data_IF_278403230321
#
_entry.id   IF_278403230321
#
_cell.length_a   1.000
_cell.length_b   1.000
_cell.length_c   1.000
_cell.angle_alpha   90.00
_cell.angle_beta   90.00
_cell.angle_gamma   90.00
#
_symmetry.space_group_name_H-M   'P 1'
#
loop_
_entity.id
_entity.type
_entity.pdbx_description
1 polymer ?
#
# COMPACT_ATOMS: atom_id res chain seq x y z
N UNK A 1 87.45 11.10 -41.80
CA UNK A 1 87.85 9.68 -42.59
C UNK A 1 86.57 8.59 -42.26
N UNK A 2 85.33 7.86 -42.57
CA UNK A 2 84.65 7.43 -42.68
C UNK A 2 85.10 5.70 -42.66
N UNK A 3 84.66 4.89 -40.82
CA UNK A 3 84.88 3.72 -41.32
C UNK A 3 83.68 3.25 -41.10
N UNK A 4 82.48 3.09 -42.49
CA UNK A 4 81.22 1.74 -42.02
C UNK A 4 81.37 0.70 -41.88
N UNK A 5 80.73 0.01 -41.01
CA UNK A 5 80.69 -1.62 -40.89
C UNK A 5 79.59 -2.44 -41.07
N UNK A 6 79.19 -2.25 -42.70
CA UNK A 6 77.63 -3.47 -42.62
C UNK A 6 78.14 -4.70 -42.23
N UNK A 7 77.06 -5.25 -41.65
CA UNK A 7 77.10 -6.18 -41.92
C UNK A 7 74.79 -6.75 -41.81
N UNK A 8 74.93 -7.69 -42.90
CA UNK A 8 73.34 -7.86 -43.70
C UNK A 8 72.75 -8.86 -43.04
N UNK A 9 71.69 -8.97 -42.49
CA UNK A 9 71.24 -10.67 -42.72
C UNK A 9 69.47 -10.58 -42.78
N UNK A 10 69.55 -11.22 -44.00
CA UNK A 10 67.52 -10.93 -44.73
C UNK A 10 66.90 -12.40 -44.46
N UNK A 11 65.66 -12.34 -44.55
CA UNK A 11 65.06 -13.30 -45.05
C UNK A 11 63.24 -12.96 -45.62
N UNK A 12 62.82 -13.84 -46.58
CA UNK A 12 61.62 -13.55 -47.39
C UNK A 12 60.71 -14.33 -47.15
N UNK A 13 59.46 -14.10 -47.12
CA UNK A 13 58.41 -14.89 -47.41
C UNK A 13 57.13 -14.25 -47.28
N UNK A 14 56.42 -13.81 -48.15
CA UNK A 14 56.11 -14.68 -49.30
C UNK A 14 54.51 -14.79 -49.59
N UNK A 15 53.72 -14.25 -49.98
CA UNK A 15 52.94 -14.53 -50.76
C UNK A 15 51.82 -13.76 -49.46
N UNK A 16 50.04 -13.76 -50.46
CA UNK A 16 49.66 -13.79 -51.43
C UNK A 16 48.26 -13.57 -51.44
N UNK A 17 47.71 -12.48 -52.81
CA UNK A 17 46.46 -12.12 -52.69
C UNK A 17 45.37 -12.57 -53.47
N UNK A 18 44.14 -12.28 -52.75
CA UNK A 18 42.97 -13.08 -53.61
C UNK A 18 41.99 -11.63 -54.00
N UNK A 19 41.75 -11.24 -54.43
CA UNK A 19 40.10 -10.39 -54.52
C UNK A 19 39.45 -10.85 -55.62
N UNK A 20 37.72 -10.62 -55.09
CA UNK A 20 36.62 -10.79 -55.85
C UNK A 20 35.48 -11.48 -55.11
N UNK A 21 34.20 -11.18 -54.99
CA UNK A 21 33.61 -10.77 -56.24
C UNK A 21 32.39 -10.76 -55.87
N UNK A 22 31.43 -9.28 -56.02
CA UNK A 22 29.86 -9.41 -55.61
C UNK A 22 28.99 -10.69 -56.43
N UNK A 23 27.78 -10.74 -55.81
CA UNK A 23 26.57 -11.13 -56.70
C UNK A 23 25.37 -10.87 -55.64
N UNK A 24 24.75 -10.28 -55.71
CA UNK A 24 23.03 -10.17 -55.47
C UNK A 24 21.75 -10.97 -55.97
N UNK A 25 21.11 -11.82 -55.20
CA UNK A 25 20.02 -12.24 -55.13
C UNK A 25 19.65 -12.66 -53.70
N UNK A 26 18.05 -12.66 -53.54
CA UNK A 26 16.66 -12.03 -54.29
C UNK A 26 15.65 -12.66 -53.73
N UNK A 27 14.91 -12.47 -52.99
CA UNK A 27 13.41 -13.21 -53.49
C UNK A 27 13.03 -13.91 -52.31
N UNK A 28 12.36 -13.97 -51.14
CA UNK A 28 11.02 -14.34 -50.52
C UNK A 28 10.83 -15.81 -50.15
N UNK A 29 9.98 -16.23 -49.49
CA UNK A 29 9.38 -17.14 -49.32
C UNK A 29 8.61 -17.22 -47.51
N UNK A 30 7.40 -17.38 -47.85
CA UNK A 30 6.52 -18.12 -46.20
C UNK A 30 6.94 -18.94 -46.04
N UNK A 31 6.44 -19.65 -44.47
CA UNK A 31 6.89 -20.46 -43.88
C UNK A 31 6.27 -20.23 -42.31
N UNK A 32 4.64 -20.48 -42.44
CA UNK A 32 4.41 -20.76 -40.51
C UNK A 32 4.30 -22.24 -40.75
N UNK A 33 4.41 -22.11 -39.25
CA UNK A 33 4.35 -23.78 -38.62
C UNK A 33 4.18 -23.19 -36.98
N UNK A 34 2.89 -22.86 -36.11
CA UNK A 34 2.53 -23.58 -34.73
C UNK A 34 2.97 -24.66 -34.06
N UNK A 35 3.34 -24.33 -32.73
CA UNK A 35 2.80 -25.57 -32.05
C UNK A 35 3.10 -25.36 -30.70
N UNK A 36 2.28 -25.59 -29.93
CA UNK A 36 2.17 -25.26 -28.28
C UNK A 36 2.97 -26.05 -26.93
N UNK A 37 2.82 -25.97 -25.95
CA UNK A 37 3.86 -26.73 -24.71
C UNK A 37 4.33 -26.03 -24.01
N UNK A 38 3.71 -25.78 -22.86
CA UNK A 38 4.03 -26.11 -21.39
C UNK A 38 5.69 -25.96 -20.85
N UNK A 39 5.60 -24.76 -20.11
CA UNK A 39 7.10 -24.83 -19.32
C UNK A 39 7.36 -25.58 -18.06
N UNK A 40 8.42 -25.17 -17.28
CA UNK A 40 8.65 -25.89 -16.05
C UNK A 40 10.16 -26.13 -15.98
N UNK A 41 10.51 -25.14 -14.77
CA UNK A 41 11.99 -25.67 -13.66
C UNK A 41 12.86 -25.60 -13.59
N UNK A 42 14.08 -24.62 -12.80
CA UNK A 42 14.98 -25.28 -11.78
C UNK A 42 15.18 -23.65 -11.33
N UNK A 43 15.19 -23.36 -10.07
CA UNK A 43 16.66 -23.99 -9.18
C UNK A 43 17.57 -22.90 -8.76
N UNK A 44 18.01 -22.60 -7.68
CA UNK A 44 18.18 -23.17 -6.13
C UNK A 44 18.52 -22.69 -4.93
N UNK A 45 18.45 -23.45 -3.57
CA UNK A 45 19.34 -22.25 -2.41
C UNK A 45 20.49 -21.49 -2.77
N UNK A 46 21.29 -20.99 -1.53
CA UNK A 46 21.20 -21.56 -0.09
C UNK A 46 21.30 -19.94 0.97
N UNK A 47 21.12 -19.49 1.70
CA UNK A 47 21.70 -20.11 3.17
C UNK A 47 23.42 -19.74 3.73
N UNK A 48 23.91 -19.37 4.17
CA UNK A 48 23.72 -18.70 5.74
C UNK A 48 24.66 -18.36 6.91
N UNK A 49 24.11 -17.20 7.84
CA UNK A 49 24.48 -16.93 8.85
C UNK A 49 26.15 -16.15 9.13
N UNK A 50 25.74 -14.84 10.16
CA UNK A 50 26.13 -14.85 11.73
C UNK A 50 27.93 -14.48 11.73
N UNK A 51 28.02 -13.75 12.40
CA UNK A 51 28.66 -13.31 13.70
C UNK A 51 28.62 -12.10 14.36
N UNK A 52 29.61 -11.31 15.43
CA UNK A 52 28.74 -10.92 16.52
C UNK A 52 30.16 -9.77 16.46
N UNK A 53 29.87 -8.51 16.88
CA UNK A 53 30.18 -7.45 18.60
C UNK A 53 30.79 -6.70 18.25
N UNK A 54 30.27 -5.44 18.55
CA UNK A 54 30.93 -4.06 20.19
C UNK A 54 31.94 -3.28 18.90
N UNK A 55 31.52 -1.94 19.73
CA UNK A 55 32.59 -0.95 19.97
C UNK A 55 31.81 0.11 18.69
N UNK A 56 31.53 1.46 19.23
CA UNK A 56 31.22 2.37 20.12
C UNK A 56 31.69 3.87 20.58
N UNK A 57 31.32 4.95 20.59
CA UNK A 57 31.29 6.11 20.93
C UNK A 57 30.93 6.85 19.35
N UNK A 58 30.91 8.19 19.57
CA UNK A 58 30.13 8.78 20.99
C UNK A 58 30.08 10.82 20.30
N UNK A 59 28.62 11.34 20.49
CA UNK A 59 28.28 12.61 20.10
C UNK A 59 28.59 13.39 18.83
N UNK A 60 27.82 14.27 18.21
CA UNK A 60 27.10 15.32 18.60
C UNK A 60 26.33 16.01 17.95
N UNK A 61 25.29 16.70 17.83
CA UNK A 61 24.72 17.19 18.61
C UNK A 61 23.49 18.03 18.19
N UNK A 62 22.46 17.81 17.92
CA UNK A 62 21.53 19.34 17.78
C UNK A 62 21.01 19.52 16.43
N UNK A 63 19.36 19.49 15.80
CA UNK A 63 18.12 19.67 16.35
C UNK A 63 17.27 20.83 16.21
N UNK A 64 16.67 20.18 15.13
CA UNK A 64 15.61 21.40 14.30
C UNK A 64 14.20 20.98 14.22
N UNK A 65 13.37 21.20 15.32
CA UNK A 65 12.09 20.82 15.33
C UNK A 65 11.40 21.65 14.31
N UNK A 66 9.96 21.02 13.64
CA UNK A 66 8.84 21.42 13.12
C UNK A 66 7.76 20.41 12.93
N UNK A 67 6.54 21.31 13.64
CA UNK A 67 5.76 20.24 13.76
C UNK A 67 4.55 20.51 12.99
N UNK A 68 3.70 19.16 12.77
CA UNK A 68 2.80 18.52 12.08
C UNK A 68 2.05 17.29 13.17
N UNK A 69 0.94 17.61 13.84
CA UNK A 69 -0.50 18.04 12.97
C UNK A 69 -1.36 17.10 13.40
N UNK A 70 -2.42 16.93 14.70
CA UNK A 70 -2.94 15.52 15.06
C UNK A 70 -4.10 15.53 14.32
N UNK A 71 -4.05 13.93 13.63
CA UNK A 71 -5.29 13.17 13.15
C UNK A 71 -5.89 12.71 14.32
N UNK A 72 -7.53 12.96 14.58
CA UNK A 72 -8.02 12.30 15.42
C UNK A 72 -8.50 11.27 14.80
N UNK A 73 -8.55 9.75 15.41
CA UNK A 73 -9.28 8.55 14.43
C UNK A 73 -9.23 7.69 15.31
N UNK A 74 -9.84 7.38 16.36
CA UNK A 74 -9.84 6.05 17.24
C UNK A 74 -10.96 6.47 18.19
N UNK A 75 -11.69 5.86 18.65
CA UNK A 75 -12.47 4.18 18.54
C UNK A 75 -13.36 4.04 19.06
N UNK A 76 -14.51 3.27 18.43
CA UNK A 76 -15.93 2.96 19.12
C UNK A 76 -15.28 1.22 19.99
N UNK A 77 -15.03 2.06 21.72
CA UNK A 77 -15.06 1.31 22.96
C UNK A 77 -15.71 1.71 23.97
N UNK A 78 -16.76 0.43 24.39
CA UNK A 78 -18.08 0.50 25.28
C UNK A 78 -17.24 0.46 26.71
N UNK A 79 -17.86 1.51 27.38
CA UNK A 79 -16.74 1.82 29.13
C UNK A 79 -18.34 1.58 30.00
N UNK A 80 -18.19 0.25 30.72
CA UNK A 80 -19.37 0.17 31.42
C UNK A 80 -19.32 1.20 32.92
N UNK A 81 -20.78 1.87 32.92
CA UNK A 81 -21.18 2.65 34.40
C UNK A 81 -20.99 1.66 35.21
N UNK A 82 -19.98 1.10 36.34
CA UNK A 82 -19.93 0.83 37.24
C UNK A 82 -19.76 2.00 38.43
N UNK A 83 -20.89 2.76 38.99
CA UNK A 83 -20.64 3.68 39.90
C UNK A 83 -21.31 3.51 41.38
N UNK A 84 -19.75 2.78 42.33
CA UNK A 84 -20.44 2.44 43.62
C UNK A 84 -20.38 3.69 44.27
N UNK A 85 -21.41 3.66 45.43
CA UNK A 85 -21.51 5.14 46.84
C UNK A 85 -22.01 4.18 47.79
N UNK A 86 -20.76 4.06 48.85
CA UNK A 86 -21.54 3.35 50.11
C UNK A 86 -21.96 4.41 51.04
N UNK A 87 -22.98 3.69 51.39
CA UNK A 87 -23.62 4.91 52.90
C UNK A 87 -24.21 3.97 53.88
N UNK A 88 -23.08 3.54 54.90
CA UNK A 88 -23.84 2.93 56.37
C UNK A 88 -24.68 3.71 57.37
N UNK A 89 -25.79 3.52 57.24
CA UNK A 89 -26.16 3.20 58.79
C UNK A 89 -26.85 1.86 58.68
N UNK A 90 -27.90 1.43 59.84
CA UNK A 90 -27.12 1.43 61.27
C UNK A 90 -28.47 2.16 62.21
N UNK A 91 -29.14 0.57 61.88
CA UNK A 91 -30.56 0.96 62.79
C UNK A 91 -31.82 0.12 62.91
N UNK A 92 -31.26 -1.28 64.03
CA UNK A 92 -32.24 -2.54 64.36
C UNK A 92 -33.07 -1.51 65.51
N UNK A 93 -34.35 -1.81 64.75
CA UNK A 93 -35.78 -1.92 65.99
C UNK A 93 -36.35 -2.92 65.78
N UNK A 94 -36.47 -4.50 67.14
CA UNK A 94 -37.10 -4.74 67.08
C UNK A 94 -38.01 -4.33 68.33
N UNK A 95 -39.67 -4.98 68.20
CA UNK A 95 -40.56 -4.23 69.01
C UNK A 95 -41.64 -4.73 68.90
N UNK A 96 -41.55 -6.13 69.90
CA UNK A 96 -43.29 -7.05 70.42
C UNK A 96 -44.19 -6.00 71.03
N UNK A 97 -45.29 -6.30 70.78
CA UNK A 97 -46.58 -6.02 71.95
C UNK A 97 -47.77 -6.71 71.16
N UNK A 98 -48.01 -7.63 71.91
CA UNK A 98 -47.89 -8.34 73.39
C UNK A 98 -49.28 -7.88 74.34
N UNK A 99 -50.08 -8.63 74.79
CA UNK A 99 -51.15 -8.31 75.69
C UNK A 99 -52.36 -7.49 75.67
N UNK A 100 -53.41 -7.78 75.90
CA UNK A 100 -54.66 -7.15 76.40
C UNK A 100 -55.90 -7.86 76.53
N UNK A 101 -55.69 -8.97 77.19
CA UNK A 101 -56.79 -9.43 78.08
C UNK A 101 -57.33 -8.95 79.28
N UNK A 102 -59.06 -8.51 79.28
CA UNK A 102 -59.68 -8.13 80.40
C UNK A 102 -61.14 -8.03 80.10
N UNK A 103 -61.92 -8.41 80.69
CA UNK A 103 -62.58 -8.72 81.86
C UNK A 103 -62.82 -8.03 83.10
N UNK A 104 -63.66 -8.29 83.90
CA UNK A 104 -64.60 -7.59 84.69
C UNK A 104 -65.55 -6.79 83.71
N UNK A 105 -66.92 -6.70 84.00
CA UNK A 105 -68.26 -7.66 85.30
C UNK A 105 -68.92 -6.83 85.35
N UNK A 106 -70.12 -7.45 85.99
CA UNK A 106 -70.72 -9.36 86.52
C UNK A 106 -71.66 -9.50 86.85
N UNK A 107 -72.28 -10.29 87.12
CA UNK A 107 -73.92 -10.60 87.54
C UNK A 107 -74.72 -10.61 86.47
N UNK A 108 -75.88 -11.51 86.61
CA UNK A 108 -76.09 -12.10 87.28
C UNK A 108 -78.05 -12.98 86.78
N UNK A 109 -78.07 -13.97 86.33
CA UNK A 109 -79.16 -14.60 85.86
C UNK A 109 -80.11 -13.98 85.88
N UNK A 110 -80.06 -14.10 84.28
CA UNK A 110 -81.76 -13.84 83.53
C UNK A 110 -81.51 -14.47 81.83
N UNK A 111 -81.65 -15.45 81.73
CA UNK A 111 -82.72 -15.78 80.69
C UNK A 111 -82.54 -15.82 79.17
N UNK A 112 -81.73 -16.79 78.52
CA UNK A 112 -81.56 -17.49 77.56
C UNK A 112 -82.52 -17.05 76.30
N UNK A 113 -82.84 -15.64 76.43
CA UNK A 113 -83.39 -14.76 74.96
C UNK A 113 -83.02 -13.81 74.18
N UNK A 114 -81.68 -13.04 74.84
CA UNK A 114 -81.03 -12.55 74.32
C UNK A 114 -80.17 -12.54 73.06
N UNK A 115 -79.51 -13.59 73.02
CA UNK A 115 -78.27 -14.14 72.39
C UNK A 115 -78.69 -13.86 70.78
N UNK A 116 -79.71 -14.01 70.54
CA UNK A 116 -79.58 -14.24 68.68
C UNK A 116 -80.43 -12.97 68.49
N UNK A 117 -80.89 -12.48 68.68
CA UNK A 117 -80.86 -10.47 68.39
C UNK A 117 -79.91 -9.67 68.68
N UNK A 118 -79.49 -10.08 69.59
CA UNK A 118 -77.94 -8.97 69.71
C UNK A 118 -76.66 -9.64 68.62
N UNK A 119 -76.95 -11.20 67.86
CA UNK A 119 -76.23 -11.84 67.34
C UNK A 119 -76.48 -11.10 65.73
N UNK A 120 -78.34 -11.17 65.53
CA UNK A 120 -78.87 -10.19 64.43
C UNK A 120 -78.36 -9.03 64.21
N UNK A 121 -78.39 -8.24 65.20
CA UNK A 121 -77.92 -6.91 65.27
C UNK A 121 -76.47 -6.77 64.96
N UNK A 122 -75.40 -7.34 65.40
CA UNK A 122 -74.09 -7.42 65.23
C UNK A 122 -73.75 -7.74 63.36
N UNK A 123 -74.55 -9.13 63.44
CA UNK A 123 -74.77 -9.14 61.73
C UNK A 123 -75.29 -7.95 60.70
N UNK A 124 -76.56 -7.35 61.00
CA UNK A 124 -77.10 -6.14 60.62
C UNK A 124 -75.91 -5.09 60.60
N UNK A 125 -75.35 -4.51 61.70
CA UNK A 125 -74.62 -3.48 61.86
C UNK A 125 -73.21 -3.95 60.60
N UNK A 126 -72.78 -5.27 60.51
CA UNK A 126 -71.53 -5.75 59.81
C UNK A 126 -72.02 -5.07 58.31
N UNK A 127 -73.34 -5.56 58.31
CA UNK A 127 -74.09 -5.76 56.36
C UNK A 127 -73.80 -4.41 56.20
N UNK A 128 -74.45 -3.27 57.18
CA UNK A 128 -74.45 -1.85 56.79
C UNK A 128 -73.31 -1.66 56.62
N UNK A 129 -71.81 -1.71 57.75
CA UNK A 129 -70.58 -1.65 57.26
C UNK A 129 -69.73 -1.40 55.79
N UNK A 130 -70.64 -3.14 55.40
CA UNK A 130 -70.14 -3.53 53.97
C UNK A 130 -70.64 -2.89 52.83
N UNK A 131 -72.25 -2.45 53.16
CA UNK A 131 -72.76 -1.36 52.38
C UNK A 131 -72.53 -0.43 52.39
N UNK A 132 -71.74 0.39 53.34
CA UNK A 132 -71.36 1.68 53.36
C UNK A 132 -69.82 1.55 52.57
N UNK A 133 -69.05 0.81 52.60
CA UNK A 133 -67.85 0.50 52.43
C UNK A 133 -68.07 0.13 50.46
N UNK A 134 -69.00 -0.53 50.40
CA UNK A 134 -69.27 -0.65 49.08
C UNK A 134 -69.88 0.59 47.87
N UNK A 135 -70.68 1.04 48.51
CA UNK A 135 -70.92 2.65 48.39
C UNK A 135 -69.91 3.48 48.10
N UNK A 136 -68.65 3.37 49.24
CA UNK A 136 -67.50 4.40 49.06
C UNK A 136 -66.47 3.90 47.95
N UNK A 137 -66.26 2.35 47.59
CA UNK A 137 -65.73 2.25 46.57
C UNK A 137 -66.45 2.21 45.57
N UNK A 138 -67.95 2.34 45.25
CA UNK A 138 -68.44 2.75 43.94
C UNK A 138 -68.32 3.82 43.43
N UNK A 139 -68.05 5.17 44.48
CA UNK A 139 -68.03 6.60 44.25
C UNK A 139 -66.48 6.81 44.05
N UNK A 140 -65.74 6.44 44.81
CA UNK A 140 -64.34 5.67 44.46
C UNK A 140 -63.73 5.23 42.75
N UNK A 141 -64.78 4.58 42.58
CA UNK A 141 -64.41 3.70 40.92
C UNK A 141 -64.94 4.62 40.21
N UNK A 142 -65.74 5.45 40.16
CA UNK A 142 -66.57 6.48 39.44
C UNK A 142 -65.24 7.49 39.60
N UNK A 143 -64.82 8.56 40.33
CA UNK A 143 -63.95 9.30 40.17
C UNK A 143 -62.32 9.02 39.73
N UNK A 144 -62.21 7.54 39.79
CA UNK A 144 -61.00 7.11 38.67
C UNK A 144 -61.76 6.90 37.38
N UNK A 145 -62.67 6.30 36.99
CA UNK A 145 -62.92 6.77 35.94
C UNK A 145 -63.43 8.13 35.02
N UNK A 146 -63.61 8.92 35.57
CA UNK A 146 -63.88 10.22 34.95
C UNK A 146 -62.14 10.83 35.06
N UNK A 147 -61.17 10.11 35.90
CA UNK A 147 -60.15 10.66 35.80
C UNK A 147 -59.27 9.95 34.60
N UNK A 148 -59.34 8.74 34.31
CA UNK A 148 -58.82 7.96 33.37
C UNK A 148 -60.00 9.01 31.88
N UNK A 149 -60.64 8.96 32.04
CA UNK A 149 -61.38 9.58 30.79
C UNK A 149 -60.69 10.91 30.80
N UNK A 150 -60.59 11.80 31.55
CA UNK A 150 -59.55 13.02 31.53
C UNK A 150 -58.08 13.03 30.71
N UNK A 151 -57.33 12.39 31.81
CA UNK A 151 -56.39 11.49 31.21
C UNK A 151 -56.37 11.35 29.58
N UNK A 152 -57.15 10.21 29.22
CA UNK A 152 -57.11 10.10 27.91
C UNK A 152 -57.79 10.98 26.69
N UNK A 153 -58.37 12.20 27.48
CA UNK A 153 -58.62 13.41 26.35
C UNK A 153 -57.71 14.28 26.59
N UNK A 154 -57.08 14.35 27.58
CA UNK A 154 -55.21 15.22 27.32
C UNK A 154 -54.52 15.07 27.16
N UNK A 155 -54.72 13.18 26.94
CA UNK A 155 -53.58 12.78 26.32
C UNK A 155 -53.61 12.27 24.48
N UNK A 156 -55.23 12.33 23.95
CA UNK A 156 -55.78 12.31 22.81
C UNK A 156 -55.27 13.14 22.26
N UNK A 157 -53.82 13.07 21.36
CA UNK A 157 -52.75 14.02 20.26
C UNK A 157 -53.96 15.23 20.00
N UNK A 158 -54.06 16.50 20.28
CA UNK A 158 -54.36 17.70 19.53
C UNK A 158 -53.06 18.26 19.51
N UNK A 159 -52.12 17.92 19.76
CA UNK A 159 -51.19 18.22 18.56
C UNK A 159 -51.37 17.86 17.34
N UNK A 160 -51.36 18.27 16.15
CA UNK A 160 -51.36 18.51 14.54
C UNK A 160 -50.42 16.82 14.72
N UNK A 161 -50.56 16.57 13.42
CA UNK A 161 -49.17 15.66 13.05
C UNK A 161 -47.50 16.08 13.17
N UNK A 162 -46.80 15.82 13.36
CA UNK A 162 -45.73 16.12 13.67
C UNK A 162 -45.22 16.61 12.18
N UNK A 163 -45.14 17.40 11.50
CA UNK A 163 -45.07 17.34 10.13
C UNK A 163 -43.82 16.63 9.27
N UNK A 164 -43.09 15.87 8.95
CA UNK A 164 -41.74 15.26 8.46
C UNK A 164 -41.95 16.01 7.37
N UNK A 165 -42.62 16.26 6.76
CA UNK A 165 -42.05 17.53 5.32
C UNK A 165 -40.89 18.02 4.93
N UNK A 166 -40.95 18.87 5.76
CA UNK A 166 -39.48 19.43 5.03
C UNK A 166 -38.06 19.02 5.75
N UNK A 167 -38.17 17.49 6.51
CA UNK A 167 -37.16 17.11 6.98
C UNK A 167 -36.65 16.12 5.33
N UNK A 168 -37.56 15.92 5.07
CA UNK A 168 -37.31 14.87 3.20
C UNK A 168 -36.39 16.30 2.32
N UNK A 169 -36.87 17.56 1.84
CA UNK A 169 -36.41 17.99 1.40
C UNK A 169 -34.79 18.25 1.94
N UNK A 170 -34.68 18.66 2.88
CA UNK A 170 -32.95 18.06 3.44
C UNK A 170 -32.54 17.22 3.23
N UNK A 171 -32.86 16.02 3.53
CA UNK A 171 -32.57 15.38 2.94
C UNK A 171 -31.90 14.40 1.22
N UNK A 172 -33.23 15.30 0.69
CA UNK A 172 -33.19 15.02 -0.68
C UNK A 172 -31.68 16.12 -0.86
N UNK A 173 -32.03 17.35 -0.65
CA UNK A 173 -30.77 18.39 -0.79
C UNK A 173 -29.82 17.75 -0.54
N UNK A 174 -29.41 16.92 1.04
CA UNK A 174 -28.24 16.65 0.86
C UNK A 174 -27.71 15.37 0.14
N UNK A 175 -28.83 14.64 -0.29
CA UNK A 175 -28.36 13.16 -1.24
C UNK A 175 -27.58 13.96 -2.47
N UNK A 176 -28.58 14.85 -2.98
CA UNK A 176 -28.05 15.71 -4.05
C UNK A 176 -26.41 16.12 -4.41
N UNK A 177 -26.09 17.41 -2.82
CA UNK A 177 -24.73 17.53 -2.47
C UNK A 177 -24.15 15.95 -2.45
N UNK A 178 -24.25 15.67 -1.60
CA UNK A 178 -23.71 13.88 -1.53
C UNK A 178 -23.03 13.56 -3.44
N UNK A 179 -24.14 13.59 -3.96
CA UNK A 179 -23.47 12.22 -5.53
C UNK A 179 -23.06 13.50 -6.36
N UNK A 180 -23.00 14.98 -6.02
CA UNK A 180 -22.78 16.14 -7.02
C UNK A 180 -21.15 15.80 -6.76
N UNK A 181 -21.10 15.90 -5.21
CA UNK A 181 -19.34 15.30 -4.58
C UNK A 181 -18.22 14.70 -4.91
N UNK A 182 -19.53 13.50 -4.95
CA UNK A 182 -18.81 11.65 -5.65
C UNK A 182 -18.40 12.06 -7.34
N UNK A 183 -19.17 12.79 -7.75
CA UNK A 183 -18.91 13.07 -9.32
C UNK A 183 -17.51 13.88 -9.57
N UNK A 184 -17.84 15.26 -8.73
CA UNK A 184 -16.85 15.56 -8.70
C UNK A 184 -15.50 15.52 -7.94
N UNK A 185 -15.49 14.34 -7.20
CA UNK A 185 -14.52 13.62 -6.91
C UNK A 185 -13.51 12.68 -7.61
N UNK A 186 -14.59 12.08 -8.22
CA UNK A 186 -14.28 11.13 -9.39
C UNK A 186 -13.80 11.98 -10.78
N UNK A 187 -14.37 13.12 -10.94
CA UNK A 187 -13.60 13.86 -12.32
C UNK A 187 -12.06 14.54 -12.15
N UNK A 188 -12.01 14.43 -10.95
CA UNK A 188 -10.41 14.93 -10.08
C UNK A 188 -9.77 13.91 -9.99
N UNK A 189 -10.39 12.48 -9.77
CA UNK A 189 -9.61 11.15 -9.78
C UNK A 189 -8.65 11.35 -11.45
N UNK A 190 -9.62 11.31 -12.60
CA UNK A 190 -9.06 10.95 -13.84
C UNK A 190 -8.34 12.12 -13.98
N UNK A 191 -8.36 13.46 -14.14
CA UNK A 191 -7.64 14.66 -14.10
C UNK A 191 -6.10 14.64 -13.61
N UNK A 192 -5.80 13.70 -12.39
CA UNK A 192 -4.64 13.39 -11.80
C UNK A 192 -4.12 12.30 -12.23
N UNK A 193 -5.17 11.13 -12.97
CA UNK A 193 -3.80 10.06 -13.49
C UNK A 193 -3.90 10.34 -14.98
N UNK A 194 -4.75 11.32 -15.84
CA UNK A 194 -4.26 12.15 -16.70
C UNK A 194 -3.00 12.83 -16.40
N UNK A 195 -3.26 13.57 -15.70
CA UNK A 195 -1.70 14.25 -15.30
C UNK A 195 -0.43 13.91 -15.12
N UNK A 196 -0.64 12.41 -14.36
CA UNK A 196 0.70 11.34 -14.25
C UNK A 196 0.98 11.17 -15.78
N UNK A 197 -0.22 10.17 -16.32
CA UNK A 197 0.42 9.68 -17.49
C UNK A 197 0.96 10.76 -18.66
N UNK A 198 0.60 12.04 -18.48
CA UNK A 198 1.28 12.70 -19.09
C UNK A 198 2.84 13.27 -18.36
N UNK A 199 2.86 13.17 -17.29
CA UNK A 199 4.19 13.38 -16.65
C UNK A 199 5.36 11.86 -17.26
N UNK A 200 4.67 11.27 -16.62
CA UNK A 200 5.66 9.35 -17.24
C UNK A 200 5.85 9.92 -18.74
N UNK A 201 4.95 9.98 -19.34
CA UNK A 201 5.26 10.61 -21.18
C UNK A 201 6.52 11.25 -21.54
N UNK A 202 6.08 12.47 -20.47
CA UNK A 202 7.32 13.52 -20.52
C UNK A 202 8.98 13.08 -20.21
N UNK A 203 8.71 12.08 -18.79
CA UNK A 203 9.45 11.25 -18.47
C UNK A 203 10.44 10.47 -19.19
N UNK A 204 9.63 9.88 -20.21
CA UNK A 204 9.83 8.66 -21.24
C UNK A 204 10.63 9.34 -21.77
N UNK A 205 10.33 10.72 -23.11
CA UNK A 205 10.51 11.09 -23.35
C UNK A 205 11.81 11.45 -23.45
N UNK A 206 11.71 12.56 -22.38
CA UNK A 206 13.61 13.23 -21.67
C UNK A 206 14.41 11.93 -21.03
N UNK A 207 14.18 10.78 -21.01
CA UNK A 207 15.27 9.61 -20.76
C UNK A 207 15.61 9.07 -22.27
N UNK A 208 15.11 8.97 -23.50
CA UNK A 208 15.17 9.04 -24.29
C UNK A 208 16.22 9.95 -25.02
N UNK A 209 15.77 11.21 -25.11
CA UNK A 209 16.67 12.32 -25.57
C UNK A 209 17.61 12.64 -24.67
N UNK A 210 17.79 12.48 -23.79
CA UNK A 210 19.12 12.41 -22.74
C UNK A 210 19.96 11.50 -23.03
N UNK A 211 19.56 10.27 -23.82
CA UNK A 211 20.25 8.67 -24.05
C UNK A 211 20.68 9.16 -25.27
N UNK A 212 20.38 9.36 -26.32
CA UNK A 212 20.41 10.02 -27.68
C UNK A 212 21.64 11.10 -27.99
N UNK A 213 21.13 12.18 -26.74
CA UNK A 213 22.43 13.09 -26.26
C UNK A 213 23.74 12.50 -26.29
N UNK A 214 23.46 11.71 -25.15
CA UNK A 214 24.78 10.93 -24.61
C UNK A 214 25.44 10.10 -25.82
N UNK A 215 25.23 9.21 -26.50
CA UNK A 215 25.40 9.36 -27.84
C UNK A 215 26.20 9.94 -28.53
N UNK A 216 25.40 11.41 -28.97
CA UNK A 216 25.96 11.86 -29.64
C UNK A 216 27.06 12.63 -29.46
N UNK A 217 27.20 13.28 -28.07
CA UNK A 217 28.34 13.51 -27.01
C UNK A 217 29.43 12.20 -27.19
N UNK A 218 28.90 11.34 -27.26
CA UNK A 218 30.36 10.13 -27.04
C UNK A 218 30.82 10.33 -28.94
N UNK A 219 30.13 10.49 -29.70
CA UNK A 219 30.59 10.22 -31.11
C UNK A 219 31.38 11.68 -31.69
N UNK A 220 30.66 13.03 -30.66
CA UNK A 220 31.51 14.22 -31.14
C UNK A 220 32.89 13.50 -29.94
N UNK A 221 32.67 13.16 -29.30
CA UNK A 221 34.54 12.84 -28.65
C UNK A 221 35.15 11.75 -29.45
N UNK A 222 34.85 11.20 -29.88
CA UNK A 222 35.43 10.21 -31.22
C UNK A 222 35.61 10.56 -32.54
N UNK A 223 35.26 11.67 -33.15
CA UNK A 223 35.42 12.61 -33.95
C UNK A 223 36.59 13.29 -33.85
N UNK A 224 36.69 14.12 -32.32
CA UNK A 224 37.83 15.17 -31.64
C UNK A 224 39.10 14.06 -31.90
N UNK A 225 38.73 12.85 -31.16
CA UNK A 225 40.45 12.35 -31.60
C UNK A 225 40.76 11.69 -32.47
N UNK A 226 39.50 11.60 -33.78
CA UNK A 226 40.27 11.29 -34.85
C UNK A 226 40.59 12.75 -35.87
N UNK A 227 40.32 13.51 -35.63
CA UNK A 227 40.67 14.83 -36.06
C UNK A 227 42.25 14.88 -35.49
N UNK A 228 42.58 14.94 -34.07
CA UNK A 228 43.73 14.80 -33.37
C UNK A 228 44.65 14.09 -34.00
N UNK A 229 44.30 12.17 -34.21
CA UNK A 229 45.10 11.39 -34.70
C UNK A 229 45.75 12.17 -36.13
N UNK A 230 44.05 12.23 -36.67
CA UNK A 230 44.39 12.85 -38.25
C UNK A 230 45.61 14.28 -38.40
N UNK A 231 45.25 15.31 -37.62
CA UNK A 231 46.33 16.35 -37.28
C UNK A 231 48.06 15.76 -36.69
N UNK A 232 48.03 14.50 -35.76
CA UNK A 232 49.43 14.16 -35.99
C UNK A 232 50.20 13.65 -37.07
N UNK A 233 49.17 13.01 -37.92
CA UNK A 233 50.04 12.19 -39.12
C UNK A 233 50.10 12.81 -39.97
N UNK A 234 49.18 14.29 -40.30
CA UNK A 234 49.59 15.40 -41.01
C UNK A 234 51.47 16.27 -40.58
N UNK A 235 51.34 16.54 -39.70
CA UNK A 235 52.72 16.82 -38.95
C UNK A 235 54.08 15.55 -39.05
N UNK A 236 53.51 14.92 -39.22
CA UNK A 236 54.51 13.69 -39.48
C UNK A 236 54.67 13.08 -40.79
N UNK A 237 53.88 13.96 -41.69
CA UNK A 237 54.06 13.31 -43.27
C UNK A 237 54.49 15.18 -44.15
N UNK A 238 54.53 16.21 -42.95
CA UNK A 238 54.96 17.51 -43.09
C UNK A 238 56.49 17.40 -42.94
N UNK A 239 57.07 16.88 -41.65
CA UNK A 239 58.15 16.19 -41.66
C UNK A 239 58.69 15.90 -42.40
N UNK A 240 58.53 14.88 -42.80
CA UNK A 240 58.72 13.75 -43.33
C UNK A 240 59.03 14.04 -45.12
N UNK A 241 58.07 15.55 -45.49
CA UNK A 241 58.33 16.12 -47.01
C UNK A 241 59.30 17.11 -46.76
N UNK A 242 59.42 17.79 -45.61
CA UNK A 242 60.64 18.77 -45.36
C UNK A 242 61.66 18.34 -45.14
N UNK A 243 62.16 17.34 -44.19
CA UNK A 243 63.48 16.17 -44.75
C UNK A 243 63.70 15.50 -45.87
N UNK A 244 62.89 15.82 -46.74
CA UNK A 244 63.68 15.07 -48.48
C UNK A 244 63.72 16.39 -48.88
N UNK A 245 63.34 17.50 -48.56
CA UNK A 245 63.54 18.45 -49.51
C UNK A 245 64.82 19.31 -48.92
N UNK A 246 64.99 19.07 -47.96
CA UNK A 246 66.34 19.28 -47.32
C UNK A 246 67.77 18.18 -47.57
N UNK A 247 67.21 16.76 -47.84
CA UNK A 247 68.10 15.94 -48.83
C UNK A 247 68.38 16.18 -50.24
N UNK A 248 67.03 16.64 -50.75
CA UNK A 248 67.16 17.37 -52.01
C UNK A 248 68.06 18.22 -51.92
N UNK A 249 67.86 19.23 -51.07
CA UNK A 249 68.88 20.58 -50.84
C UNK A 249 70.21 20.61 -51.13
N UNK A 250 70.66 19.62 -50.12
CA UNK A 250 71.67 18.94 -49.81
C UNK A 250 72.59 18.15 -50.90
N UNK A 251 71.75 17.48 -51.76
CA UNK A 251 72.39 16.56 -53.20
C UNK A 251 72.47 17.27 -54.06
N UNK A 252 71.80 18.67 -54.17
CA UNK A 252 71.87 20.10 -55.16
C UNK A 252 73.28 20.16 -55.06
N UNK A 253 73.33 20.83 -53.70
CA UNK A 253 74.44 21.98 -53.47
C UNK A 253 75.71 20.55 -53.52
N UNK A 254 75.71 19.65 -52.99
CA UNK A 254 76.89 18.91 -52.76
C UNK A 254 77.13 18.70 -55.00
N UNK A 255 76.40 18.51 -55.27
CA UNK A 255 76.66 18.49 -56.76
C UNK A 255 77.05 19.76 -57.52
N UNK A 256 76.71 20.91 -57.17
CA UNK A 256 77.29 21.99 -57.59
C UNK A 256 78.36 22.34 -57.12
N UNK A 257 78.84 21.85 -56.17
CA UNK A 257 80.51 21.93 -55.39
C UNK A 257 81.20 21.39 -55.89
N UNK A 258 81.19 19.82 -56.22
CA UNK A 258 81.49 18.78 -57.23
C UNK A 258 81.55 19.51 -58.76
N UNK A 259 80.84 20.17 -59.33
CA UNK A 259 81.00 20.50 -60.83
C UNK A 259 81.72 21.85 -60.73
N UNK A 260 82.05 22.50 -59.84
CA UNK A 260 82.79 23.97 -59.42
C UNK A 260 83.95 23.63 -59.08
N UNK A 261 84.10 22.41 -58.42
CA UNK A 261 85.19 21.32 -58.12
C UNK A 261 86.27 21.17 -59.73
N UNK A 262 85.24 20.37 -60.57
CA UNK A 262 85.91 19.56 -61.80
C UNK A 262 86.04 21.17 -62.61
N UNK A 263 85.27 22.27 -62.22
CA UNK A 263 85.03 23.22 -63.53
C UNK A 263 86.95 23.80 -63.05
N UNK A 264 86.94 23.71 -61.50
CA UNK A 264 88.26 24.64 -60.85
C UNK A 264 89.57 23.58 -61.17
N UNK A 265 89.29 22.58 -61.55
CA UNK A 265 90.45 21.69 -62.11
C UNK A 265 90.74 21.48 -63.00
N UNK A 266 89.57 22.02 -64.02
CA UNK A 266 89.94 22.22 -65.68
C UNK A 266 90.17 23.20 -66.02
N UNK A 267 90.00 24.59 -65.63
CA UNK A 267 90.49 25.96 -65.39
C UNK A 267 91.91 26.26 -65.04
N UNK A 268 92.29 25.62 -63.95
CA UNK A 268 93.80 25.43 -63.20
C UNK A 268 94.98 25.40 -63.99
N UNK A 269 95.80 25.93 -65.00
CA UNK A 269 96.60 25.95 -65.52
C UNK A 269 97.73 26.62 -64.71
N UNK A 270 98.30 26.05 -63.05
CA UNK A 270 98.77 26.53 -61.89
C UNK A 270 99.76 26.86 -62.36
N UNK A 271 100.52 28.32 -62.95
CA UNK A 271 101.51 28.81 -62.48
C UNK A 271 101.92 29.18 -61.07
N UNK A 272 102.78 28.62 -60.23
CA UNK A 272 103.27 29.22 -59.25
C UNK A 272 104.12 29.61 -58.88
N UNK A 273 103.52 31.21 -58.48
CA UNK A 273 104.42 32.34 -58.66
C UNK A 273 104.36 32.73 -57.02
N UNK A 274 105.78 32.35 -56.13
CA UNK A 274 105.76 32.43 -54.84
C UNK A 274 105.93 33.97 -54.19
N UNK A 275 104.99 34.66 -53.88
CA UNK A 275 105.42 35.84 -53.61
C UNK A 275 105.40 35.67 -51.95
N UNK A 276 106.72 36.19 -51.13
CA UNK A 276 106.56 35.89 -49.47
C UNK A 276 106.75 36.70 -48.81
N UNK A 277 105.61 37.63 -48.69
CA UNK A 277 104.54 38.13 -47.57
C UNK A 277 105.17 38.08 -45.63
N UNK A 278 105.75 39.09 -45.05
CA UNK A 278 106.76 38.48 -44.17
C UNK A 278 106.17 37.58 -43.27
N UNK A 279 106.94 37.15 -42.59
CA UNK A 279 107.33 35.36 -42.08
C UNK A 279 105.94 36.04 -41.04
N UNK A 280 104.71 35.82 -40.34
CA UNK A 280 103.98 35.24 -39.47
C UNK A 280 104.52 34.23 -38.61
N UNK A 281 104.75 34.81 -37.20
CA UNK A 281 105.17 33.34 -36.62
C UNK A 281 104.43 32.41 -36.04
N UNK A 282 104.84 31.29 -37.10
CA UNK A 282 103.87 29.57 -36.88
C UNK A 282 103.74 29.46 -35.48
N UNK A 283 104.97 29.90 -34.70
CA UNK A 283 104.68 28.91 -33.31
C UNK A 283 103.72 29.54 -32.80
N UNK A 284 103.39 31.08 -32.59
CA UNK A 284 102.57 31.72 -31.96
C UNK A 284 101.17 31.71 -32.57
N UNK A 285 101.28 31.32 -33.83
CA UNK A 285 99.90 30.79 -34.81
C UNK A 285 99.24 29.36 -34.09
N UNK A 286 99.82 28.43 -34.21
CA UNK A 286 99.72 27.08 -34.02
C UNK A 286 99.67 26.65 -32.77
N UNK A 287 100.43 27.65 -31.43
CA UNK A 287 99.75 27.78 -30.07
C UNK A 287 98.26 28.72 -29.90
N UNK A 288 98.19 29.49 -30.80
CA UNK A 288 96.59 30.23 -30.64
C UNK A 288 95.61 29.68 -31.28
N UNK A 289 95.80 28.84 -32.75
CA UNK A 289 94.83 27.51 -32.83
C UNK A 289 94.80 26.31 -31.87
N UNK A 290 96.01 26.13 -31.00
CA UNK A 290 95.66 25.07 -30.27
C UNK A 290 94.94 25.28 -29.11
N UNK A 291 95.34 26.42 -28.80
CA UNK A 291 93.96 27.60 -27.44
C UNK A 291 92.71 27.72 -27.76
N UNK A 292 92.63 27.84 -29.44
CA UNK A 292 90.87 27.85 -29.67
C UNK A 292 90.20 26.61 -30.07
N UNK A 293 90.98 25.39 -29.94
CA UNK A 293 90.68 24.30 -30.22
C UNK A 293 90.47 23.66 -28.45
N UNK A 294 91.53 24.17 -28.13
CA UNK A 294 90.93 23.64 -26.56
C UNK A 294 90.22 23.84 -25.69
N UNK A 295 89.86 25.10 -26.02
CA UNK A 295 89.19 26.36 -25.40
C UNK A 295 87.15 25.79 -26.05
N UNK A 296 87.24 24.95 -27.35
CA UNK A 296 86.02 25.03 -28.26
C UNK A 296 85.68 23.47 -27.70
N UNK A 297 87.13 22.39 -26.92
CA UNK A 297 86.49 21.39 -27.05
C UNK A 297 85.70 21.21 -25.27
N UNK A 298 86.81 22.27 -24.95
CA UNK A 298 86.15 22.75 -23.35
C UNK A 298 85.08 22.84 -23.03
N UNK A 299 84.71 23.98 -24.09
CA UNK A 299 83.13 24.44 -24.34
C UNK A 299 82.30 23.49 -24.62
N UNK A 300 82.38 22.70 -25.55
CA UNK A 300 81.58 21.82 -26.08
C UNK A 300 81.08 20.54 -24.63
N UNK A 301 82.55 19.85 -24.37
CA UNK A 301 82.10 19.01 -23.03
C UNK A 301 81.58 19.91 -22.25
N UNK A 302 81.64 21.53 -21.68
CA UNK A 302 79.89 21.61 -20.74
C UNK A 302 79.14 22.20 -21.19
N UNK A 303 78.96 22.02 -22.60
CA UNK A 303 77.61 22.46 -22.85
C UNK A 303 77.03 20.95 -22.93
N UNK A 304 77.71 20.14 -23.37
CA UNK A 304 77.00 18.71 -23.15
C UNK A 304 76.34 18.31 -22.12
N UNK A 305 77.58 18.31 -20.76
CA UNK A 305 77.62 18.00 -19.27
C UNK A 305 76.27 18.50 -19.12
N UNK A 306 75.98 20.39 -19.32
CA UNK A 306 74.54 21.01 -18.89
C UNK A 306 73.65 20.31 -20.17
N UNK A 307 73.73 20.33 -20.84
CA UNK A 307 72.34 19.26 -21.83
C UNK A 307 71.84 18.30 -21.22
N UNK A 308 72.67 17.23 -20.73
CA UNK A 308 72.43 15.97 -20.05
C UNK A 308 71.69 16.48 -18.89
N UNK A 309 72.35 16.90 -18.04
CA UNK A 309 71.64 17.86 -16.45
C UNK A 309 70.28 18.34 -17.10
N UNK A 310 70.18 19.13 -17.80
CA UNK A 310 69.00 19.64 -18.19
C UNK A 310 68.05 18.48 -18.36
N UNK A 311 68.25 18.04 -19.27
CA UNK A 311 67.43 16.34 -19.68
C UNK A 311 67.58 15.44 -18.81
N UNK A 312 68.19 15.29 -18.09
CA UNK A 312 67.74 14.48 -16.54
C UNK A 312 67.16 15.12 -15.70
N UNK A 313 67.19 16.05 -15.25
CA UNK A 313 66.10 16.76 -14.59
C UNK A 313 64.73 17.16 -14.91
N UNK A 314 64.16 17.30 -16.49
CA UNK A 314 63.30 17.24 -17.14
C UNK A 314 62.50 15.85 -16.81
N UNK A 315 63.30 14.75 -17.04
CA UNK A 315 63.04 13.22 -17.25
C UNK A 315 62.73 13.17 -15.53
N UNK A 316 63.67 13.73 -14.75
CA UNK A 316 63.40 13.32 -13.32
C UNK A 316 61.65 13.46 -12.93
N UNK A 317 61.62 15.36 -13.11
CA UNK A 317 60.04 15.97 -12.83
C UNK A 317 59.10 14.84 -13.75
N UNK A 318 59.18 14.67 -14.93
CA UNK A 318 58.61 13.64 -15.14
C UNK A 318 58.03 12.35 -14.49
N UNK A 319 58.78 12.08 -14.39
CA UNK A 319 58.67 10.19 -13.06
C UNK A 319 58.31 10.42 -12.30
N UNK A 320 58.46 11.93 -11.73
CA UNK A 320 58.02 12.35 -10.32
C UNK A 320 56.02 12.65 -10.44
N UNK A 321 56.44 13.52 -11.51
CA UNK A 321 54.39 14.00 -11.91
C UNK A 321 53.66 12.29 -12.03
N UNK A 322 54.38 11.52 -13.32
CA UNK A 322 53.71 10.11 -13.34
C UNK A 322 53.06 9.21 -12.08
N UNK A 323 54.65 9.38 -11.28
CA UNK A 323 54.49 8.72 -10.35
C UNK A 323 53.62 9.56 -8.81
N UNK A 324 52.86 10.49 -8.70
CA UNK A 324 52.18 10.85 -8.52
C UNK A 324 50.80 10.54 -8.63
N UNK A 325 50.27 10.76 -10.11
CA UNK A 325 49.16 11.03 -10.90
C UNK A 325 48.99 9.15 -10.70
N UNK A 326 50.05 8.41 -10.59
CA UNK A 326 49.61 6.86 -10.43
C UNK A 326 49.29 6.57 -8.84
N UNK A 327 49.93 7.22 -8.27
CA UNK A 327 49.22 6.97 -6.54
C UNK A 327 47.97 7.20 -6.65
N UNK A 328 47.60 8.75 -6.83
CA UNK A 328 46.47 9.40 -6.48
C UNK A 328 45.16 8.00 -7.70
N UNK A 329 45.74 8.27 -8.58
CA UNK A 329 44.74 7.38 -9.56
C UNK A 329 44.25 5.93 -8.66
N UNK A 330 45.72 5.61 -7.88
CA UNK A 330 45.64 4.07 -6.91
C UNK A 330 44.94 4.26 -6.04
N UNK A 331 44.73 5.45 -5.01
CA UNK A 331 43.61 5.82 -4.01
C UNK A 331 42.61 6.28 -4.54
N UNK A 332 42.14 7.00 -5.03
CA UNK A 332 40.60 6.59 -6.25
C UNK A 332 39.82 5.26 -6.37
N UNK A 333 40.69 4.66 -7.29
CA UNK A 333 40.47 2.87 -7.31
C UNK A 333 40.05 2.45 -5.86
N UNK A 334 40.94 2.57 -5.03
CA UNK A 334 40.52 2.14 -4.07
C UNK A 334 39.44 2.74 -3.19
N UNK A 335 39.29 3.85 -3.15
CA UNK A 335 38.12 4.46 -2.48
C UNK A 335 36.69 4.06 -3.38
N UNK A 336 36.60 4.04 -4.67
CA UNK A 336 35.55 3.54 -5.43
C UNK A 336 35.66 1.98 -4.98
N UNK A 337 36.64 1.28 -4.81
CA UNK A 337 36.02 0.15 -4.58
C UNK A 337 35.83 0.02 -2.94
N UNK A 338 35.43 0.90 -2.06
CA UNK A 338 35.40 0.90 -0.34
C UNK A 338 33.95 1.43 -0.62
N UNK A 339 33.52 2.68 -1.33
CA UNK A 339 31.99 2.91 -1.71
C UNK A 339 31.63 1.87 -2.34
N UNK A 340 31.86 1.47 -3.69
CA UNK A 340 30.87 -0.10 -3.93
C UNK A 340 30.38 -0.87 -3.34
N UNK A 341 31.68 -1.41 -2.56
CA UNK A 341 31.44 -2.67 -1.45
C UNK A 341 30.23 -2.19 -0.50
N UNK A 342 30.22 -0.80 0.38
CA UNK A 342 29.60 -0.11 0.99
C UNK A 342 28.21 -0.34 0.76
N UNK A 343 27.88 0.08 -0.56
CA UNK A 343 26.60 0.16 -1.27
C UNK A 343 26.22 -1.36 -1.72
N UNK A 344 26.78 -2.26 -2.29
CA UNK A 344 26.49 -3.45 -2.41
C UNK A 344 25.80 -4.30 -0.49
N UNK A 345 26.89 -3.74 0.45
CA UNK A 345 25.82 -4.06 1.49
C UNK A 345 24.66 -3.34 2.15
N UNK A 346 24.52 -2.12 1.87
CA UNK A 346 23.50 -1.36 2.36
C UNK A 346 22.49 -2.10 1.26
N UNK A 347 22.88 -2.69 0.04
CA UNK A 347 22.05 -2.99 -0.89
C UNK A 347 21.40 -4.58 -0.36
N UNK A 348 22.18 -5.39 0.39
CA UNK A 348 21.68 -6.50 0.76
C UNK A 348 21.03 -6.43 2.24
N UNK A 349 21.38 -5.39 2.96
CA UNK A 349 20.71 -4.75 4.20
C UNK A 349 19.59 -4.60 3.82
N UNK A 350 18.89 -3.56 2.81
CA UNK A 350 17.79 -3.10 2.41
C UNK A 350 16.56 -4.56 1.72
N UNK A 351 17.34 -5.35 0.85
CA UNK A 351 16.97 -6.64 0.67
C UNK A 351 16.78 -8.03 1.34
N UNK A 352 17.18 -7.94 2.65
CA UNK A 352 16.86 -8.78 3.86
C UNK A 352 15.32 -7.65 4.88
N UNK A 353 15.74 -6.64 4.84
CA UNK A 353 14.77 -6.13 5.66
C UNK A 353 13.53 -5.83 4.98
N UNK A 354 13.60 -6.14 3.77
CA UNK A 354 12.30 -6.07 2.55
C UNK A 354 11.49 -7.36 2.82
N UNK A 355 12.70 -8.96 2.71
CA UNK A 355 12.08 -10.14 3.13
C UNK A 355 11.54 -9.72 4.74
N UNK A 356 11.91 -9.06 5.06
CA UNK A 356 11.35 -9.54 6.66
C UNK A 356 10.17 -8.58 7.29
N UNK A 357 9.81 -7.78 6.16
CA UNK A 357 8.59 -6.90 6.37
C UNK A 357 7.27 -8.03 5.30
N UNK A 358 8.17 -8.45 4.47
CA UNK A 358 7.17 -9.14 3.30
C UNK A 358 6.22 -10.91 4.24
N UNK A 359 7.87 -11.03 4.78
CA UNK A 359 7.16 -12.01 6.08
C UNK A 359 6.63 -11.83 7.00
N UNK A 360 6.66 -10.40 7.51
CA UNK A 360 5.59 -10.04 8.94
C UNK A 360 4.09 -9.58 8.17
N UNK A 361 4.04 -9.17 6.88
CA UNK A 361 2.76 -8.78 6.19
C UNK A 361 2.20 -10.18 5.75
N UNK A 362 2.74 -11.71 5.53
CA UNK A 362 2.10 -12.56 5.21
C UNK A 362 1.56 -13.48 6.30
N UNK A 363 2.62 -13.22 7.20
CA UNK A 363 1.83 -13.98 8.63
C UNK A 363 0.54 -13.36 9.68
N UNK A 364 0.69 -11.79 9.11
CA UNK A 364 -0.40 -10.72 9.66
C UNK A 364 -1.91 -11.24 8.44
N UNK A 365 -1.71 -11.64 7.41
CA UNK A 365 -2.54 -11.37 6.76
C UNK A 365 -3.32 -13.08 6.60
N UNK A 366 -2.19 -13.81 6.96
CA UNK A 366 -2.58 -15.30 7.13
C UNK A 366 -3.55 -15.45 8.37
N UNK A 367 -2.74 -14.55 9.62
CA UNK A 367 -3.39 -14.52 10.76
C UNK A 367 -4.75 -14.08 10.74
N UNK A 368 -5.03 -13.26 9.96
CA UNK A 368 -6.44 -12.14 9.97
C UNK A 368 -7.52 -13.17 9.15
N UNK A 369 -6.78 -13.90 7.82
CA UNK A 369 -7.81 -14.73 7.25
C UNK A 369 -8.22 -16.17 7.87
N UNK A 370 -7.21 -16.29 8.72
CA UNK A 370 -7.88 -17.53 10.11
C UNK A 370 -8.54 -17.11 10.96
N UNK A 371 -8.55 -15.79 11.73
CA UNK A 371 -9.60 -15.20 12.39
C UNK A 371 -10.87 -14.73 11.68
N UNK A 372 -11.28 -14.71 10.05
CA UNK A 372 -12.12 -14.32 9.37
C UNK A 372 -12.84 -15.27 9.04
N UNK A 373 -11.83 -16.49 8.91
CA UNK A 373 -12.32 -18.27 8.80
C UNK A 373 -12.86 -19.00 10.01
N UNK A 374 -12.65 -18.32 10.94
CA UNK A 374 -12.91 -19.06 12.65
C UNK A 374 -14.66 -18.34 12.88
N UNK A 375 -14.53 -16.62 12.67
CA UNK A 375 -15.78 -16.42 12.29
C UNK A 375 -16.64 -15.96 11.66
N UNK A 376 -16.62 -16.93 10.03
CA UNK A 376 -17.46 -17.19 9.27
C UNK A 376 -18.27 -18.67 9.46
N UNK A 377 -17.09 -19.30 10.24
CA UNK A 377 -17.64 -20.53 10.77
C UNK A 377 -18.62 -20.93 11.87
N UNK A 378 -18.98 -19.52 12.67
CA UNK A 378 -19.76 -19.18 14.65
C UNK A 378 -20.71 -18.96 13.08
N UNK A 379 -20.58 -18.14 12.40
CA UNK A 379 -22.01 -17.32 11.98
C UNK A 379 -22.59 -18.22 10.83
N UNK A 380 -22.28 -19.35 10.04
CA UNK A 380 -22.83 -19.95 9.96
C UNK A 380 -23.01 -21.36 10.65
N UNK A 381 -22.48 -21.37 11.90
CA UNK A 381 -23.15 -22.70 12.53
C UNK A 381 -24.32 -21.64 13.60
N UNK A 382 -24.17 -20.57 13.49
CA UNK A 382 -25.70 -20.18 14.19
C UNK A 382 -27.10 -19.92 13.02
N UNK A 383 -26.29 -19.40 11.78
CA UNK A 383 -27.61 -19.96 10.96
C UNK A 383 -28.26 -20.99 10.51
N UNK A 384 -27.25 -22.38 10.46
CA UNK A 384 -28.12 -23.64 11.07
C UNK A 384 -28.83 -23.78 11.90
N UNK A 385 -28.45 -23.10 13.20
CA UNK A 385 -29.41 -23.72 14.36
C UNK A 385 -30.39 -22.67 14.28
N UNK A 386 -30.56 -21.25 13.83
CA UNK A 386 -31.63 -20.33 13.41
C UNK A 386 -32.67 -21.51 12.47
N UNK A 387 -32.07 -21.76 11.30
CA UNK A 387 -32.79 -22.84 10.57
C UNK A 387 -33.50 -23.99 10.83
N UNK A 388 -32.52 -24.39 11.97
CA UNK A 388 -33.26 -26.12 12.21
C UNK A 388 -34.97 -25.57 13.18
N UNK A 389 -34.15 -24.58 13.88
CA UNK A 389 -35.22 -23.81 14.98
C UNK A 389 -36.59 -23.31 14.12
N UNK A 390 -36.46 -22.61 13.34
CA UNK A 390 -37.61 -22.56 12.24
C UNK A 390 -38.40 -23.42 11.63
N UNK A 391 -37.68 -24.48 11.37
CA UNK A 391 -38.56 -25.99 10.79
C UNK A 391 -38.80 -27.02 12.01
N UNK A 392 -38.18 -26.81 13.32
CA UNK A 392 -39.28 -27.55 14.41
C UNK A 392 -40.36 -26.56 15.06
N UNK A 393 -39.75 -25.64 14.87
CA UNK A 393 -41.35 -24.23 14.76
C UNK A 393 -42.00 -24.71 13.63
N UNK A 394 -42.09 -24.57 12.20
CA UNK A 394 -42.82 -25.10 11.66
C UNK A 394 -43.79 -26.41 11.69
N UNK A 395 -43.01 -27.13 12.27
CA UNK A 395 -43.40 -28.48 12.09
C UNK A 395 -44.47 -28.91 13.65
N UNK A 396 -44.24 -27.92 14.49
CA UNK A 396 -44.76 -27.66 15.76
C UNK A 396 -46.23 -27.22 15.08
N UNK A 397 -45.91 -25.75 14.86
CA UNK A 397 -47.33 -25.55 13.96
C UNK A 397 -47.99 -25.86 13.14
N UNK A 398 -47.77 -27.48 12.34
CA UNK A 398 -48.35 -27.73 11.80
C UNK A 398 -49.09 -29.14 13.07
N UNK A 399 -48.78 -29.92 13.69
CA UNK A 399 -49.11 -30.76 14.43
C UNK A 399 -49.61 -29.76 15.61
N UNK A 400 -49.63 -28.71 16.43
CA UNK A 400 -50.92 -27.94 16.53
C UNK A 400 -52.36 -27.17 15.95
N UNK A 401 -52.34 -27.22 14.57
CA UNK A 401 -53.38 -27.14 13.17
C UNK A 401 -53.88 -28.75 13.19
N UNK A 402 -53.33 -29.72 13.26
CA UNK A 402 -54.07 -31.00 13.12
C UNK A 402 -54.70 -31.51 14.76
N UNK A 403 -54.28 -31.13 15.74
CA UNK A 403 -54.67 -31.16 17.18
C UNK A 403 -56.17 -30.29 16.74
N UNK A 404 -55.96 -29.26 16.83
CA UNK A 404 -56.80 -28.38 16.91
C UNK A 404 -58.23 -28.86 15.45
N UNK A 405 -57.79 -29.57 14.12
CA UNK A 405 -58.95 -29.83 14.01
C UNK A 405 -59.34 -30.70 14.20
N UNK A 406 -58.87 -31.79 15.01
CA UNK A 406 -59.37 -33.10 15.68
C UNK A 406 -60.29 -32.63 16.61
N UNK A 407 -59.69 -31.81 17.81
CA UNK A 407 -60.36 -30.89 18.70
C UNK A 407 -61.67 -30.77 18.45
N UNK A 408 -61.54 -29.60 17.40
CA UNK A 408 -62.90 -29.05 16.67
C UNK A 408 -63.58 -29.84 15.89
N UNK A 409 -63.60 -31.22 15.78
CA UNK A 409 -64.06 -32.64 15.26
C UNK A 409 -64.47 -33.07 16.40
N UNK A 410 -64.04 -33.50 17.09
CA UNK A 410 -64.53 -33.76 18.72
C UNK A 410 -65.96 -33.16 19.36
N UNK A 411 -65.43 -31.61 19.44
CA UNK A 411 -66.44 -31.10 19.43
C UNK A 411 -68.06 -30.84 18.86
N UNK A 412 -67.94 -31.20 17.82
CA UNK A 412 -68.78 -31.44 16.97
C UNK A 412 -69.49 -32.67 17.15
N UNK A 413 -69.18 -33.63 17.77
CA UNK A 413 -68.94 -35.09 17.81
C UNK A 413 -69.92 -34.93 18.96
N UNK A 414 -69.06 -34.28 20.30
CA UNK A 414 -69.65 -34.08 21.41
C UNK A 414 -71.35 -33.30 21.38
N UNK A 415 -71.34 -32.42 20.59
CA UNK A 415 -72.83 -31.25 20.59
C UNK A 415 -73.87 -32.17 19.97
N UNK A 416 -73.46 -33.25 18.91
CA UNK A 416 -74.50 -33.94 18.35
C UNK A 416 -74.60 -35.10 19.60
N UNK A 417 -73.95 -35.81 19.88
CA UNK A 417 -74.04 -36.25 21.21
C UNK A 417 -75.20 -35.51 22.34
N UNK A 418 -74.97 -34.51 22.33
CA UNK A 418 -75.42 -33.85 23.83
C UNK A 418 -76.88 -33.70 22.72
N UNK A 419 -77.12 -33.05 21.61
CA UNK A 419 -78.62 -32.91 20.81
C UNK A 419 -78.56 -34.33 21.01
N UNK A 420 -78.73 -35.75 20.73
CA UNK A 420 -79.57 -36.86 20.76
C UNK A 420 -79.89 -37.15 22.45
N UNK A 421 -78.88 -36.60 23.27
CA UNK A 421 -79.64 -36.84 24.76
C UNK A 421 -80.55 -35.77 25.16
N UNK A 422 -80.80 -34.46 24.59
CA UNK A 422 -82.00 -33.97 24.68
C UNK A 422 -83.23 -33.91 23.50
N UNK A 423 -83.11 -34.47 22.66
CA UNK A 423 -84.08 -35.35 21.87
C UNK A 423 -84.44 -36.62 22.24
N UNK A 424 -83.55 -37.30 23.16
CA UNK A 424 -84.42 -38.47 23.86
C UNK A 424 -85.00 -38.34 25.41
N UNK A 425 -84.36 -37.05 25.90
CA UNK A 425 -85.37 -36.51 27.12
C UNK A 425 -86.52 -36.17 26.41
N UNK A 426 -86.19 -35.08 25.58
CA UNK A 426 -87.60 -34.71 24.55
C UNK A 426 -88.42 -36.05 24.49
N UNK A 427 -88.60 -36.96 23.96
CA UNK A 427 -89.23 -38.39 23.79
C UNK A 427 -89.57 -39.29 25.00
N UNK A 428 -88.81 -39.22 25.89
CA UNK A 428 -89.59 -39.79 27.49
C UNK A 428 -90.03 -38.87 28.64
N UNK A 429 -89.82 -37.56 27.73
CA UNK A 429 -90.72 -36.74 28.41
C UNK A 429 -91.74 -35.66 28.27
N UNK A 430 -91.99 -35.90 26.91
CA UNK A 430 -92.91 -35.58 26.22
C UNK A 430 -94.34 -36.02 25.30
N UNK A 431 -95.09 -36.55 25.92
CA UNK A 431 -96.46 -37.07 24.83
C UNK A 431 -97.01 -35.67 24.63
N UNK A 432 -98.00 -36.04 23.79
CA UNK A 432 -98.27 -35.02 22.76
C UNK A 432 -97.77 -33.92 22.28
N UNK A 433 -98.43 -32.87 21.21
CA UNK A 433 -98.55 -32.24 20.50
C UNK A 433 -97.56 -30.85 20.21
N UNK A 434 -97.37 -30.82 18.90
CA UNK A 434 -96.59 -29.57 18.32
C UNK A 434 -95.95 -29.33 17.09
N UNK A 435 -97.20 -29.76 16.42
CA UNK A 435 -96.75 -29.24 14.66
C UNK A 435 -96.49 -28.26 14.00
N UNK A 436 -95.50 -27.81 13.51
CA UNK A 436 -95.44 -26.14 12.89
C UNK A 436 -94.14 -26.39 11.99
N UNK A 437 -94.73 -25.86 10.74
CA UNK A 437 -93.75 -25.82 9.72
C UNK A 437 -92.85 -24.64 9.56
N UNK A 438 -91.90 -24.71 8.92
CA UNK A 438 -90.92 -23.43 8.53
C UNK A 438 -89.23 -23.56 8.92
N UNK A 439 -88.47 -23.35 7.55
CA UNK A 439 -88.09 -23.29 6.74
C UNK A 439 -87.36 -21.88 6.47
N UNK A 440 -86.42 -22.42 6.36
CA UNK A 440 -84.93 -21.24 5.73
C UNK A 440 -83.50 -21.55 5.57
N UNK A 441 -83.15 -21.55 4.29
CA UNK A 441 -81.79 -22.10 4.45
C UNK A 441 -80.73 -20.92 5.27
N UNK A 442 -80.19 -20.90 6.15
CA UNK A 442 -78.99 -20.31 6.49
C UNK A 442 -77.86 -20.38 5.92
N UNK A 443 -78.00 -19.27 5.03
CA UNK A 443 -76.07 -19.14 4.38
C UNK A 443 -75.45 -18.67 5.17
N UNK A 444 -74.21 -19.63 5.72
CA UNK A 444 -73.53 -19.04 6.45
C UNK A 444 -72.45 -18.13 5.66
N UNK A 445 -72.68 -17.06 7.19
CA UNK A 445 -71.81 -15.73 6.29
C UNK A 445 -70.70 -16.05 6.79
N UNK A 446 -69.02 -16.38 5.87
CA UNK A 446 -67.98 -16.67 6.77
C UNK A 446 -67.35 -15.21 6.80
N UNK A 447 -66.71 -14.97 7.91
CA UNK A 447 -65.97 -13.81 8.30
C UNK A 447 -64.58 -14.21 8.22
N UNK A 448 -63.46 -13.77 7.37
CA UNK A 448 -62.66 -13.59 7.78
C UNK A 448 -61.59 -12.58 7.90
N UNK A 449 -60.72 -13.02 9.16
CA UNK A 449 -60.33 -11.59 9.65
C UNK A 449 -59.01 -12.01 9.62
N UNK A 450 -58.53 -11.14 8.87
CA UNK A 450 -56.40 -10.92 8.52
C UNK A 450 -56.16 -9.45 9.51
N UNK A 451 -55.02 -10.80 10.37
CA UNK A 451 -54.22 -9.92 11.26
C UNK A 451 -52.93 -10.03 10.75
N UNK A 452 -52.00 -8.84 10.53
CA UNK A 452 -50.93 -8.52 10.34
C UNK A 452 -50.15 -8.10 11.92
N UNK A 453 -49.02 -9.29 12.40
CA UNK A 453 -48.27 -9.06 13.65
C UNK A 453 -46.85 -8.51 13.11
N UNK A 454 -46.37 -7.32 13.94
CA UNK A 454 -44.75 -7.52 13.91
C UNK A 454 -43.97 -7.70 15.19
N UNK A 455 -43.33 -8.19 15.36
CA UNK A 455 -42.68 -8.48 16.76
C UNK A 455 -43.78 -9.20 17.75
N UNK A 456 -44.66 -9.68 17.39
CA UNK A 456 -45.59 -10.17 18.74
C UNK A 456 -46.81 -9.36 19.00
N UNK A 457 -47.05 -8.13 18.01
CA UNK A 457 -48.01 -7.03 18.66
C UNK A 457 -48.91 -7.11 16.92
N UNK A 458 -50.18 -7.11 17.03
CA UNK A 458 -51.45 -7.08 16.24
C UNK A 458 -51.05 -5.72 15.52
N UNK A 459 -50.71 -4.96 14.48
CA UNK A 459 -50.29 -3.53 14.27
C UNK A 459 -51.71 -3.34 13.14
N UNK A 460 -52.06 -4.45 12.33
CA UNK A 460 -53.26 -3.70 11.75
C UNK A 460 -54.32 -5.10 11.89
N UNK A 461 -55.79 -5.23 11.95
CA UNK A 461 -56.18 -6.00 12.10
C UNK A 461 -58.18 -5.68 10.78
N UNK A 462 -58.02 -5.93 9.84
CA UNK A 462 -59.51 -6.13 8.77
C UNK A 462 -59.65 -7.38 8.69
N UNK A 463 -61.45 -7.09 8.54
CA UNK A 463 -62.48 -7.94 8.51
C UNK A 463 -63.06 -7.82 6.86
N UNK A 464 -62.98 -9.11 6.56
CA UNK A 464 -63.51 -9.37 5.03
C UNK A 464 -64.87 -10.12 5.56
N UNK A 465 -65.99 -9.99 5.15
CA UNK A 465 -67.10 -10.75 4.77
C UNK A 465 -66.88 -10.71 3.46
N UNK A 466 -67.80 -12.36 3.14
CA UNK A 466 -67.80 -13.07 1.79
C UNK A 466 -69.24 -13.33 1.95
#
# INVERSE_FOLDING_TARGET
>A
MSTTFLQTSSSTFGGGSTRGGSLRVGGGGFGGRSLCGGGGSCSILASSARFVSSGSGGGYGGGMSCGFGGGAGSGLGGGGFGGGFGGGLGGGFGGGFGGGFGDYGGGGGSLLSGNEKLTMQNLNDRLASYLDKVRALEEANTDLEVKIRDWYQKQSPSSPERDYSPYFKTIEELRDKILAATIDNSRVILEIDNARLAADDFRLKYENELALRQSVEADINGLRRVLDELTLAKTDLEMQIEGLNEELAYLKKNHEEEMKEYGSQLAGQVNVEMDAAPGVDLTRVLAEMREQYEAMAEKNRRDAEAWFFSKTEELNKEVVSNTEMIQTSKTEITDLRRTMQGLEIELQSQLSMKAGLEGSLAETECRYATQLQQIQGLISGLEAQLSELRSDMECQNQEYKMLLDIKTRLEQEIATYRSLLEGQDARQGRGCRGRNEGGAGGGGKVRINVEETVDGKVVSSRKREI
#
